data_IF_184880164178
#
_entry.id   IF_184880164178
#
_cell.length_a   1.000
_cell.length_b   1.000
_cell.length_c   1.000
_cell.angle_alpha   90.00
_cell.angle_beta   90.00
_cell.angle_gamma   90.00
#
_symmetry.space_group_name_H-M   'P 1'
#
loop_
_entity.id
_entity.type
_entity.pdbx_description
1 polymer ?
#
# COMPACT_ATOMS: atom_id res chain seq x y z
N UNK A 1 -10.33 -2.79 18.29
CA UNK A 1 -9.66 -3.43 16.99
C UNK A 1 -8.28 -2.96 16.42
N UNK A 2 -7.38 -3.85 16.11
CA UNK A 2 -6.27 -3.29 15.83
C UNK A 2 -6.05 -2.87 14.54
N UNK A 3 -5.15 -1.26 14.42
CA UNK A 3 -4.67 -1.24 13.25
C UNK A 3 -3.82 -1.99 12.59
N UNK A 4 -3.70 -2.13 11.43
CA UNK A 4 -2.50 -2.71 10.84
C UNK A 4 -1.87 -1.41 10.27
N UNK A 5 -0.91 -1.86 10.11
CA UNK A 5 0.29 -0.57 9.35
C UNK A 5 1.26 -2.21 8.58
N UNK A 6 1.40 -1.32 7.37
CA UNK A 6 2.00 -2.16 6.70
C UNK A 6 3.81 -1.15 6.02
N UNK A 7 4.81 -1.79 5.77
CA UNK A 7 5.70 -0.58 4.89
C UNK A 7 6.16 -0.89 4.19
N UNK A 8 6.32 -0.20 3.12
CA UNK A 8 6.68 -0.37 1.60
C UNK A 8 8.13 -1.24 1.36
N UNK A 9 8.77 -2.33 1.25
CA UNK A 9 9.65 -2.69 0.93
C UNK A 9 10.73 -2.21 -0.57
N UNK A 10 9.98 -1.91 -1.87
CA UNK A 10 9.99 -1.43 -3.14
C UNK A 10 9.40 0.12 -3.08
N UNK A 11 9.64 0.98 -4.13
CA UNK A 11 8.74 1.87 -5.02
C UNK A 11 7.63 1.16 -5.45
N UNK A 12 6.61 1.53 -5.31
CA UNK A 12 5.39 1.61 -5.61
C UNK A 12 4.83 2.91 -6.91
N UNK A 13 5.43 2.57 -7.87
CA UNK A 13 4.14 3.25 -8.81
C UNK A 13 2.69 3.19 -9.34
N UNK A 14 1.91 3.93 -9.00
CA UNK A 14 0.37 4.11 -9.30
C UNK A 14 0.20 5.02 -10.54
N UNK A 15 -0.44 4.40 -11.52
CA UNK A 15 -0.81 5.42 -12.74
C UNK A 15 -1.76 5.86 -12.74
N UNK A 16 -2.53 6.29 -13.30
CA UNK A 16 -4.41 6.63 -13.48
C UNK A 16 -3.81 7.34 -15.24
N UNK A 17 -4.90 7.19 -15.56
CA UNK A 17 -5.36 8.27 -17.05
C UNK A 17 -5.29 9.77 -16.59
N UNK A 18 -4.65 10.22 -17.32
CA UNK A 18 -5.03 11.89 -17.20
C UNK A 18 -4.31 12.27 -15.97
N UNK A 19 -3.56 11.53 -14.85
CA UNK A 19 -3.24 12.09 -14.12
C UNK A 19 -1.20 11.48 -14.38
N UNK A 20 -0.94 12.54 -13.47
CA UNK A 20 0.84 12.18 -13.12
C UNK A 20 0.81 11.21 -12.25
N UNK A 21 1.55 10.11 -12.67
CA UNK A 21 2.07 8.79 -11.69
C UNK A 21 2.60 9.23 -10.21
N UNK A 22 1.76 8.39 -9.23
CA UNK A 22 1.90 8.75 -7.91
C UNK A 22 3.04 7.83 -7.41
N UNK A 23 4.55 8.02 -7.03
CA UNK A 23 5.31 6.92 -6.51
C UNK A 23 5.12 7.30 -5.04
N UNK A 24 5.13 6.38 -4.31
CA UNK A 24 5.34 5.76 -3.39
C UNK A 24 6.72 5.08 -3.00
N UNK A 25 7.78 5.74 -1.93
CA UNK A 25 9.32 5.18 -1.86
C UNK A 25 9.13 3.82 -1.25
N UNK A 26 10.64 3.10 -0.84
CA UNK A 26 10.64 2.16 -0.18
C UNK A 26 10.90 3.19 1.41
N UNK A 27 10.50 2.25 2.23
CA UNK A 27 9.67 2.95 3.85
C UNK A 27 8.58 3.65 3.85
N UNK A 28 7.77 3.98 3.05
CA UNK A 28 6.84 4.30 3.28
C UNK A 28 5.83 3.34 4.42
N UNK A 29 5.32 4.38 5.06
CA UNK A 29 4.14 3.48 5.98
C UNK A 29 2.78 3.75 5.42
N UNK A 30 2.08 2.59 5.13
CA UNK A 30 0.18 2.81 5.35
C UNK A 30 -0.21 2.04 6.03
N UNK A 31 -1.44 2.88 6.44
CA UNK A 31 -2.64 1.92 7.10
C UNK A 31 -2.99 0.78 6.18
N UNK A 32 -3.36 0.02 6.96
CA UNK A 32 -4.51 -1.21 6.43
C UNK A 32 -5.99 -1.07 6.84
N UNK A 33 -6.53 -0.58 5.70
CA UNK A 33 -8.47 -0.01 5.74
C UNK A 33 -9.11 -0.93 5.50
N UNK A 34 -8.95 -1.59 4.92
CA UNK A 34 -9.53 -3.37 4.66
C UNK A 34 -8.41 -4.50 4.14
N UNK A 35 -9.16 -5.93 4.63
CA UNK A 35 -9.01 -6.95 3.61
C UNK A 35 -9.54 -7.91 3.19
N UNK A 36 -9.65 -7.99 2.07
CA UNK A 36 -10.12 -8.85 0.55
C UNK A 36 -8.90 -10.04 0.67
N UNK A 37 -9.58 -11.05 0.14
CA UNK A 37 -8.82 -12.15 0.18
C UNK A 37 -7.89 -12.25 -0.73
N UNK A 38 -7.56 -11.46 -1.34
CA UNK A 38 -6.49 -11.51 -2.32
C UNK A 38 -5.45 -10.38 -1.98
N UNK A 39 -6.27 -9.25 -1.33
CA UNK A 39 -5.32 -7.83 -1.44
C UNK A 39 -5.49 -7.12 -0.14
N UNK A 40 -4.91 -6.11 0.11
CA UNK A 40 -5.01 -5.08 1.26
C UNK A 40 -5.48 -3.91 0.76
N UNK A 41 -6.46 -3.16 1.60
CA UNK A 41 -6.57 -1.62 0.82
C UNK A 41 -6.10 -1.45 1.67
N UNK A 42 -5.39 -0.31 1.32
CA UNK A 42 -4.24 0.90 2.21
C UNK A 42 -4.46 2.34 1.76
N UNK A 43 -4.23 2.97 3.07
CA UNK A 43 -4.28 4.50 2.87
C UNK A 43 -2.81 5.13 3.38
N UNK A 44 -2.77 6.30 2.87
CA UNK A 44 -1.24 6.92 2.83
C UNK A 44 -1.92 8.38 4.05
N UNK A 45 -0.79 9.01 4.17
CA UNK A 45 -1.32 10.03 5.18
C UNK A 45 -1.95 10.99 4.57
N UNK A 46 -2.12 11.40 3.21
CA UNK A 46 -3.18 12.18 2.25
C UNK A 46 -4.45 11.47 2.33
N UNK A 47 -4.97 10.46 2.75
CA UNK A 47 -5.98 9.61 2.30
C UNK A 47 -6.31 8.91 1.23
N UNK A 48 -5.18 8.86 0.19
CA UNK A 48 -4.81 8.16 -1.00
C UNK A 48 -4.91 6.96 -0.80
N UNK A 49 -6.43 6.07 -0.96
CA UNK A 49 -6.41 4.67 -0.74
C UNK A 49 -6.05 4.28 -2.69
N UNK A 50 -5.31 2.81 -1.97
CA UNK A 50 -4.72 1.74 -3.44
C UNK A 50 -4.74 0.53 -2.66
N UNK A 51 -4.59 -0.60 -3.77
CA UNK A 51 -4.58 -2.15 -3.11
C UNK A 51 -3.13 -2.56 -3.49
N UNK A 52 -2.56 -3.72 -2.07
CA UNK A 52 -1.55 -4.05 -2.85
C UNK A 52 -1.92 -5.46 -2.64
N UNK A 53 -1.21 -6.29 -2.98
CA UNK A 53 -1.41 -7.79 -3.63
C UNK A 53 -0.88 -8.44 -2.27
N UNK A 54 -2.18 -9.34 -1.58
CA UNK A 54 -1.22 -10.48 -0.35
C UNK A 54 -0.15 -11.43 -0.58
N UNK A 55 0.21 -11.44 -1.85
CA UNK A 55 0.86 -12.65 -2.83
C UNK A 55 2.53 -11.75 -3.27
N UNK A 56 2.23 -10.35 -2.55
CA UNK A 56 3.59 -9.52 -2.28
C UNK A 56 4.33 -9.29 -0.88
N UNK A 57 3.62 -9.89 0.30
CA UNK A 57 4.02 -9.49 1.19
C UNK A 57 5.34 -10.32 1.85
N UNK A 58 6.60 -9.46 2.04
CA UNK A 58 7.62 -9.76 2.49
C UNK A 58 8.66 -9.34 0.94
N UNK A 59 7.84 -9.18 -0.48
CA UNK A 59 8.26 -8.97 -1.92
C UNK A 59 8.40 -7.18 -1.87
N UNK A 60 7.22 -6.94 -2.09
CA UNK A 60 7.06 -5.27 -2.15
C UNK A 60 6.72 -4.36 -0.57
N UNK A 61 6.03 -5.24 0.85
CA UNK A 61 5.44 -4.60 1.66
C UNK A 61 5.86 -5.71 2.59
N UNK A 62 5.90 -5.05 4.22
CA UNK A 62 6.13 -6.19 5.37
C UNK A 62 4.61 -5.37 5.95
N UNK A 63 4.18 -6.29 7.39
CA UNK A 63 3.49 -5.83 7.97
C UNK A 63 4.62 -5.15 9.49
N UNK A 64 3.66 -4.38 9.79
CA UNK A 64 4.79 -3.90 11.16
C UNK A 64 4.08 -3.96 12.29
#
# INVERSE_FOLDING_TARGET
MENLIIELLKPVTLEKENCNPLVFEQGTILKVIMQTPTSLLVSDDTDFNFTVSLQDENKVWREL
#
